data_IF_756177032375
#
_entry.id   IF_756177032375
#
_cell.length_a   1.000
_cell.length_b   1.000
_cell.length_c   1.000
_cell.angle_alpha   90.00
_cell.angle_beta   90.00
_cell.angle_gamma   90.00
#
_symmetry.space_group_name_H-M   'P 1'
#
loop_
_entity.id
_entity.type
_entity.pdbx_description
1 polymer ?
#
# COMPACT_ATOMS: atom_id res chain seq x y z
N UNK A 1 -4.00 -9.53 12.82
CA UNK A 1 -4.91 -8.27 12.20
C UNK A 1 -4.53 -7.19 11.24
N UNK A 2 -4.96 -7.01 10.02
CA UNK A 2 -4.47 -5.59 8.94
C UNK A 2 -6.10 -4.59 9.01
N UNK A 3 -5.20 -3.68 8.99
CA UNK A 3 -5.97 -2.28 8.81
C UNK A 3 -5.80 -1.76 8.07
N UNK A 4 -6.48 -0.36 7.33
CA UNK A 4 -6.34 0.59 6.66
C UNK A 4 -7.06 1.74 6.85
N UNK A 5 -6.18 2.79 6.80
CA UNK A 5 -6.40 4.23 7.53
C UNK A 5 -6.16 5.36 6.46
N UNK A 6 -7.16 6.05 6.39
CA UNK A 6 -7.14 7.44 5.88
C UNK A 6 -6.77 8.49 6.45
N UNK A 7 -5.36 9.19 5.84
CA UNK A 7 -4.79 10.07 6.67
C UNK A 7 -4.99 11.69 5.56
N UNK A 8 -4.50 12.51 6.09
CA UNK A 8 -4.86 13.60 5.31
C UNK A 8 -4.09 13.55 4.03
N UNK A 9 -4.44 14.43 3.14
CA UNK A 9 -3.54 15.14 1.68
C UNK A 9 -4.39 13.79 1.39
N UNK A 10 -5.02 12.84 1.17
CA UNK A 10 -5.73 11.74 0.18
C UNK A 10 -4.37 10.64 0.23
N UNK A 11 -3.77 10.94 1.31
CA UNK A 11 -3.11 9.54 2.12
C UNK A 11 -3.47 8.17 2.63
N UNK A 12 -2.96 7.30 2.05
CA UNK A 12 -3.37 5.92 3.16
C UNK A 12 -2.17 5.17 3.84
N UNK A 13 -2.54 4.73 4.66
CA UNK A 13 -1.51 3.65 5.50
C UNK A 13 -1.82 2.53 5.87
N UNK A 14 -1.41 1.57 5.50
CA UNK A 14 -1.94 -0.08 6.02
C UNK A 14 -1.07 -0.23 6.92
N UNK A 15 -1.40 -1.49 7.93
CA UNK A 15 -0.84 -2.23 9.08
C UNK A 15 -1.42 -2.80 9.74
N UNK A 16 -0.41 -3.73 10.06
CA UNK A 16 -0.57 -4.79 11.46
C UNK A 16 -0.16 -5.13 12.55
N UNK A 17 -1.53 -5.42 13.15
CA UNK A 17 -0.93 -5.58 14.52
C UNK A 17 -1.89 -6.89 15.34
N UNK A 18 -1.74 -7.38 16.17
CA UNK A 18 -2.53 -8.13 17.27
C UNK A 18 -3.43 -7.62 17.53
N UNK A 19 -4.97 -8.47 17.27
CA UNK A 19 -6.35 -8.20 17.59
C UNK A 19 -6.77 -6.98 18.25
N UNK A 20 -6.40 -7.69 19.64
CA UNK A 20 -6.44 -7.40 20.95
C UNK A 20 -6.05 -5.60 21.22
N UNK A 21 -4.96 -5.09 20.26
CA UNK A 21 -4.06 -4.31 20.16
C UNK A 21 -4.56 -2.83 18.91
N UNK A 22 -5.79 -3.50 18.54
CA UNK A 22 -6.34 -2.30 17.25
C UNK A 22 -6.22 -0.46 18.02
N UNK A 23 -7.38 -0.87 19.03
CA UNK A 23 -7.23 0.39 19.59
C UNK A 23 -6.16 1.57 19.77
N UNK A 24 -5.58 0.71 20.62
CA UNK A 24 -3.84 1.03 21.20
C UNK A 24 -3.37 1.33 19.83
N UNK A 25 -3.01 0.98 18.99
CA UNK A 25 -2.36 1.10 17.55
C UNK A 25 -3.02 2.39 17.31
N UNK A 26 -4.29 2.70 16.81
CA UNK A 26 -4.66 3.79 16.00
C UNK A 26 -4.67 4.82 16.93
N UNK A 27 -4.39 4.81 18.12
CA UNK A 27 -4.39 5.88 19.44
C UNK A 27 -2.62 6.51 19.05
N UNK A 28 -1.78 5.12 18.63
CA UNK A 28 -0.17 5.71 19.22
C UNK A 28 -0.16 6.57 17.50
N UNK A 29 -0.74 6.15 16.01
CA UNK A 29 -0.99 6.68 14.94
C UNK A 29 -1.16 7.95 15.08
N UNK A 30 -2.62 8.26 15.71
CA UNK A 30 -3.23 9.55 16.14
C UNK A 30 -2.42 10.76 17.05
N UNK A 31 -1.68 9.83 17.89
CA UNK A 31 -0.64 10.94 18.71
C UNK A 31 0.95 10.80 18.39
N UNK A 32 0.94 10.55 16.98
CA UNK A 32 2.03 10.79 15.64
C UNK A 32 3.61 9.86 16.95
N UNK A 33 2.90 8.89 17.21
CA UNK A 33 3.79 7.54 18.34
C UNK A 33 3.94 6.67 16.79
N UNK A 34 3.03 6.53 15.69
CA UNK A 34 3.01 5.62 14.81
C UNK A 34 3.78 5.64 14.05
N UNK A 35 3.60 5.11 12.56
CA UNK A 35 4.37 4.93 11.45
C UNK A 35 4.83 6.35 11.09
N UNK A 36 6.07 6.71 10.43
CA UNK A 36 6.38 8.06 9.93
C UNK A 36 5.52 8.57 8.74
N UNK A 37 4.89 7.49 8.18
CA UNK A 37 4.11 8.06 7.15
C UNK A 37 2.86 8.89 8.19
N UNK A 38 2.13 8.27 8.93
CA UNK A 38 1.15 8.70 9.40
C UNK A 38 1.27 9.76 10.82
N UNK A 39 2.88 9.73 11.25
CA UNK A 39 3.75 11.39 11.61
C UNK A 39 3.06 12.22 10.47
N UNK A 40 3.43 11.87 9.52
CA UNK A 40 3.97 13.27 8.42
C UNK A 40 2.18 13.43 7.78
N UNK A 41 1.43 12.29 7.75
CA UNK A 41 0.42 12.53 6.89
C UNK A 41 -1.15 12.42 8.39
N UNK A 42 -1.11 13.38 9.05
CA UNK A 42 -2.31 12.96 10.31
C UNK A 42 -3.65 12.06 10.15
N UNK A 43 -4.14 10.71 11.18
CA UNK A 43 -4.59 10.08 10.35
C UNK A 43 -6.52 10.86 10.54
N UNK A 44 -7.11 10.52 9.47
CA UNK A 44 -8.35 11.21 9.71
C UNK A 44 -9.52 10.30 10.25
N UNK A 45 -9.34 8.75 9.74
CA UNK A 45 -10.25 7.75 9.90
C UNK A 45 -9.50 6.29 9.52
N UNK A 46 -10.11 5.42 10.58
CA UNK A 46 -10.23 3.68 10.17
C UNK A 46 -11.09 3.61 8.68
N UNK A 47 -10.60 3.02 7.94
CA UNK A 47 -11.53 2.55 6.66
C UNK A 47 -11.80 1.27 6.55
N UNK A 48 -10.54 0.31 7.06
CA UNK A 48 -10.88 -1.17 6.77
C UNK A 48 -10.59 -1.78 8.49
N UNK A 49 -10.72 -2.75 8.86
CA UNK A 49 -9.81 -3.68 9.62
C UNK A 49 -10.18 -4.91 9.39
N UNK A 50 -9.76 -5.97 9.18
CA UNK A 50 -10.09 -7.25 9.33
C UNK A 50 -9.43 -7.91 10.28
N UNK A 51 -9.96 -9.08 10.71
CA UNK A 51 -9.29 -10.24 11.74
C UNK A 51 -8.64 -11.35 11.13
N UNK A 52 -7.29 -11.50 10.14
CA UNK A 52 -6.61 -12.18 10.03
C UNK A 52 -5.27 -12.65 10.40
N UNK A 53 -4.96 -13.70 10.47
CA UNK A 53 -3.42 -14.08 10.90
C UNK A 53 -2.65 -14.51 9.76
N UNK A 54 -3.18 -14.51 7.95
CA UNK A 54 -2.12 -14.63 7.07
C UNK A 54 -0.79 -13.27 7.04
N UNK A 55 0.40 -13.27 7.08
CA UNK A 55 1.17 -12.62 6.90
C UNK A 55 0.95 -11.74 5.57
N UNK A 56 0.77 -12.50 4.45
CA UNK A 56 0.29 -11.67 3.06
C UNK A 56 -0.43 -10.91 3.24
N UNK A 57 -2.08 -10.59 3.87
CA UNK A 57 -2.99 -9.70 3.93
C UNK A 57 -2.32 -8.61 4.18
N UNK A 58 -1.46 -7.83 4.73
CA UNK A 58 -1.30 -6.89 4.54
C UNK A 58 -0.22 -6.62 3.58
N UNK A 59 0.43 -7.38 2.76
CA UNK A 59 1.26 -6.71 2.05
C UNK A 59 0.14 -6.87 0.36
N UNK A 60 -0.90 -7.39 0.38
CA UNK A 60 -1.86 -7.91 -0.61
C UNK A 60 -3.02 -6.48 -0.46
N UNK A 61 -2.79 -6.02 1.08
CA UNK A 61 -3.96 -4.77 1.26
C UNK A 61 -3.18 -3.74 0.52
N UNK A 62 -1.82 -3.58 0.98
CA UNK A 62 -0.69 -2.56 0.07
C UNK A 62 -1.07 -2.37 -1.41
N UNK A 63 -0.95 -3.61 -1.82
CA UNK A 63 -1.31 -3.69 -3.56
C UNK A 63 -2.25 -3.36 -3.88
N UNK A 64 -3.84 -3.70 -3.63
CA UNK A 64 -5.06 -3.57 -3.59
C UNK A 64 -5.06 -1.82 -3.36
N UNK A 65 -4.80 -1.06 -2.50
CA UNK A 65 -4.77 0.05 -2.49
C UNK A 65 -3.82 0.88 -3.14
N UNK A 66 -2.36 0.86 -3.61
CA UNK A 66 -1.55 1.42 -4.34
C UNK A 66 -2.84 0.93 -5.96
N UNK A 67 -3.28 0.26 -6.51
CA UNK A 67 -3.77 -0.01 -7.73
C UNK A 67 -5.05 0.80 -7.63
N UNK A 68 -5.50 1.20 -6.32
CA UNK A 68 -6.83 2.08 -6.28
C UNK A 68 -6.28 3.44 -5.81
N UNK A 69 -5.61 4.07 -5.24
CA UNK A 69 -4.96 5.47 -5.00
C UNK A 69 -3.49 5.51 -5.66
N UNK A 70 -3.11 5.26 -6.17
CA UNK A 70 -1.59 5.20 -6.47
C UNK A 70 -0.58 4.94 -5.60
N UNK A 71 0.28 4.33 -5.94
CA UNK A 71 2.08 3.90 -5.82
C UNK A 71 2.17 5.24 -4.29
N UNK A 72 1.64 6.11 -5.09
CA UNK A 72 2.16 7.78 -4.25
C UNK A 72 1.58 8.12 -2.98
N UNK A 73 0.55 7.49 -3.37
CA UNK A 73 -0.26 8.00 -2.05
C UNK A 73 -0.99 6.60 -0.84
N UNK A 74 0.27 5.95 -0.91
CA UNK A 74 0.13 4.56 -0.27
C UNK A 74 1.04 3.82 0.61
N UNK A 75 1.26 4.05 1.62
CA UNK A 75 2.30 2.93 2.69
C UNK A 75 2.09 2.27 3.81
N UNK A 76 2.77 1.30 3.90
CA UNK A 76 2.50 0.25 4.70
C UNK A 76 3.08 -1.37 4.11
N UNK A 77 3.23 -2.54 5.25
CA UNK A 77 4.12 -3.64 4.52
C UNK A 77 5.53 -3.01 4.46
N UNK A 78 6.24 -3.84 3.19
CA UNK A 78 7.46 -3.93 3.02
C UNK A 78 7.65 -2.31 2.09
N UNK A 79 6.67 -1.54 2.37
CA UNK A 79 6.64 -0.36 1.09
C UNK A 79 5.76 0.58 2.63
N UNK A 80 6.90 0.85 3.72
CA UNK A 80 6.57 2.06 4.66
C UNK A 80 7.10 3.09 4.92
N UNK A 81 8.40 2.83 4.21
CA UNK A 81 9.33 4.50 4.13
C UNK A 81 8.58 5.58 3.49
N UNK A 82 8.29 6.41 3.60
CA UNK A 82 8.07 7.84 3.31
C UNK A 82 8.31 8.01 1.87
N UNK A 83 9.55 8.07 1.42
CA UNK A 83 9.92 8.18 0.28
C UNK A 83 10.01 6.17 -0.54
N UNK A 84 9.79 6.14 -1.50
CA UNK A 84 10.09 4.78 -2.02
C UNK A 84 11.37 5.29 -3.47
N UNK A 85 12.08 4.16 -3.01
CA UNK A 85 13.20 4.46 -4.42
C UNK A 85 12.80 4.31 -5.70
N UNK A 86 13.52 5.00 -6.35
CA UNK A 86 12.98 4.71 -8.30
C UNK A 86 12.80 3.00 -8.23
N UNK A 87 13.64 2.22 -7.91
CA UNK A 87 13.59 0.60 -8.31
C UNK A 87 12.10 0.00 -7.61
N UNK A 88 12.26 0.70 -6.08
CA UNK A 88 10.52 0.24 -5.90
C UNK A 88 9.44 0.56 -6.17
N UNK A 89 9.80 1.98 -6.73
CA UNK A 89 8.14 1.90 -7.78
C UNK A 89 7.89 1.66 -9.00
N UNK A 90 9.45 1.16 -9.56
CA UNK A 90 9.66 -0.02 -11.20
C UNK A 90 8.71 -1.30 -10.75
N UNK A 91 9.43 -1.50 -9.33
CA UNK A 91 8.18 -2.95 -9.28
C UNK A 91 6.90 -3.27 -9.02
N UNK A 92 6.73 -2.09 -8.10
CA UNK A 92 4.98 -2.20 -8.00
C UNK A 92 4.60 -1.53 -9.11
N UNK A 93 4.89 -1.21 -10.23
CA UNK A 93 4.06 -0.59 -11.09
C UNK A 93 4.12 -1.66 -11.93
N UNK A 94 5.23 -2.58 -12.21
CA UNK A 94 5.19 -4.16 -13.08
C UNK A 94 4.28 -4.75 -12.37
N UNK A 95 4.01 -4.97 -11.39
CA UNK A 95 3.54 -5.90 -10.44
C UNK A 95 1.93 -5.23 -10.23
N UNK A 96 1.74 -4.19 -10.55
CA UNK A 96 0.06 -3.65 -10.70
C UNK A 96 0.16 -3.51 -12.78
N UNK A 97 1.06 -3.47 -13.38
CA UNK A 97 0.56 -4.07 -14.36
C UNK A 97 0.39 -5.11 -14.47
N UNK A 98 0.66 -6.43 -14.17
CA UNK A 98 0.25 -7.89 -14.00
C UNK A 98 -0.75 -7.99 -13.77
N UNK A 99 -1.09 -7.15 -12.36
CA UNK A 99 -1.99 -7.46 -11.87
C UNK A 99 -3.75 -6.75 -12.71
N UNK A 100 -2.83 -5.73 -13.43
CA UNK A 100 -4.65 -5.12 -14.50
C UNK A 100 -4.22 -5.47 -15.56
N UNK A 101 -3.66 -7.20 -16.20
CA UNK A 101 -3.40 -7.90 -17.03
C UNK A 101 -2.56 -7.07 -18.26
N UNK A 102 -1.60 -6.02 -17.66
CA UNK A 102 -0.96 -5.34 -18.82
C UNK A 102 0.49 -5.76 -19.17
N UNK A 103 0.82 -5.54 -20.30
CA UNK A 103 2.22 -5.70 -20.48
C UNK A 103 3.42 -5.44 -19.08
N UNK A 104 4.20 -6.30 -19.22
CA UNK A 104 5.09 -6.13 -17.79
C UNK A 104 5.87 -5.40 -18.12
N UNK A 105 6.07 -4.62 -19.35
CA UNK A 105 7.27 -3.37 -20.04
C UNK A 105 7.31 -1.98 -19.84
N UNK A 106 5.69 -1.91 -21.04
CA UNK A 106 5.50 -1.02 -21.36
C UNK A 106 3.66 -0.58 -20.59
N UNK A 107 3.22 -1.64 -19.99
CA UNK A 107 2.08 -1.29 -19.42
C UNK A 107 0.99 -0.98 -20.18
N UNK A 108 1.34 -1.54 -21.52
CA UNK A 108 0.06 -1.87 -22.83
C UNK A 108 -1.20 -3.19 -22.57
N UNK A 109 -2.60 -2.56 -22.77
CA UNK A 109 -3.54 -3.32 -22.53
C UNK A 109 -3.55 -4.50 -23.86
N UNK A 110 -3.21 -4.11 -25.26
CA UNK A 110 -2.91 -4.52 -26.74
C UNK A 110 -2.15 -5.92 -26.72
N UNK A 111 -1.29 -6.16 -25.50
CA UNK A 111 -0.32 -7.39 -25.89
C UNK A 111 0.28 -7.76 -24.71
N UNK A 112 1.14 -8.91 -24.65
CA UNK A 112 1.75 -9.45 -23.75
C UNK A 112 3.23 -9.29 -23.87
N UNK A 113 3.91 -9.02 -22.45
CA UNK A 113 5.13 -9.13 -22.38
C UNK A 113 5.99 -9.33 -23.59
N UNK A 114 5.35 -11.13 -24.21
CA UNK A 114 6.65 -11.45 -25.38
C UNK A 114 6.35 -10.96 -26.01
N UNK A 115 5.06 -9.86 -26.49
CA UNK A 115 5.19 -9.41 -27.91
C UNK A 115 4.98 -7.71 -28.13
N UNK A 116 5.66 -7.12 -26.98
CA UNK A 116 6.56 -5.66 -26.79
C UNK A 116 7.15 -5.42 -27.73
N UNK A 117 6.84 -4.28 -28.67
CA UNK A 117 7.10 -3.63 -29.70
C UNK A 117 8.60 -2.66 -28.75
N UNK A 118 8.38 -2.51 -27.31
CA UNK A 118 9.83 -1.83 -26.84
C UNK A 118 10.35 -2.78 -26.10
N UNK A 119 10.60 -3.80 -26.23
CA UNK A 119 12.07 -4.67 -25.90
C UNK A 119 12.90 -5.05 -26.67
#
# INVERSE_FOLDING_TARGET
MSYLLQCQLNKYYVGRCYTNRLTTRIQEHKNNKGAAWTTKYPVQKILLSFPSNDPLDEEMMVLKQMRKYGINNVRGGSFSNINLTFSQKSVLQTQLYGINGKCFNCGSEKHWYSKCPLL
#
